data_IF_472745371214
#
_entry.id   IF_472745371214
#
_cell.length_a   1.000
_cell.length_b   1.000
_cell.length_c   1.000
_cell.angle_alpha   90.00
_cell.angle_beta   90.00
_cell.angle_gamma   90.00
#
_symmetry.space_group_name_H-M   'P 1'
#
loop_
_entity.id
_entity.type
_entity.pdbx_description
1 polymer ?
#
# COMPACT_ATOMS: atom_id res chain seq x y z
N UNK A 1 -21.49 -17.53 2.20
CA UNK A 1 -20.99 -16.73 1.38
C UNK A 1 -20.36 -16.74 0.70
N UNK A 2 -19.98 -16.21 -0.82
CA UNK A 2 -18.89 -16.66 -1.96
C UNK A 2 -17.51 -16.16 -1.36
N UNK A 3 -17.43 -15.54 -0.40
CA UNK A 3 -15.07 -14.97 -0.08
C UNK A 3 -14.65 -16.22 0.10
N UNK A 4 -13.77 -16.34 -0.21
CA UNK A 4 -12.64 -17.43 -0.81
C UNK A 4 -13.27 -18.12 -1.68
N UNK A 5 -13.90 -18.11 -2.13
CA UNK A 5 -14.29 -18.71 -3.58
C UNK A 5 -14.09 -17.93 -4.49
N UNK A 6 -13.61 -19.25 -5.76
CA UNK A 6 -13.51 -18.61 -6.84
C UNK A 6 -14.16 -17.66 -7.86
N UNK A 7 -13.60 -16.25 -8.37
CA UNK A 7 -14.36 -15.82 -9.69
C UNK A 7 -13.76 -16.71 -11.06
N UNK A 8 -14.99 -16.98 -12.19
CA UNK A 8 -14.50 -17.13 -13.17
C UNK A 8 -14.90 -16.41 -14.48
N UNK A 9 -14.08 -17.01 -15.58
CA UNK A 9 -14.47 -16.27 -16.88
C UNK A 9 -15.99 -17.42 -17.12
N UNK A 10 -16.28 -17.20 -18.47
CA UNK A 10 -16.86 -17.48 -19.36
C UNK A 10 -16.57 -18.95 -19.71
N UNK A 11 -14.96 -19.41 -19.89
CA UNK A 11 -14.77 -20.42 -20.37
C UNK A 11 -14.61 -21.36 -18.74
N UNK A 12 -14.50 -21.03 -17.85
CA UNK A 12 -14.79 -22.02 -16.30
C UNK A 12 -13.08 -21.40 -15.90
N UNK A 13 -12.25 -20.14 -16.19
CA UNK A 13 -10.79 -20.33 -16.07
C UNK A 13 -11.06 -19.01 -14.92
N UNK A 14 -10.05 -19.50 -13.73
CA UNK A 14 -9.93 -18.57 -12.73
C UNK A 14 -9.08 -17.29 -13.23
N UNK A 15 -9.69 -16.64 -12.68
CA UNK A 15 -9.72 -15.02 -13.18
C UNK A 15 -9.55 -14.14 -11.61
N UNK A 16 -10.05 -14.55 -10.60
CA UNK A 16 -9.86 -14.18 -9.12
C UNK A 16 -10.36 -14.76 -7.91
N UNK A 17 -10.18 -14.38 -6.75
CA UNK A 17 -10.50 -15.31 -5.52
C UNK A 17 -11.23 -13.79 -4.78
N UNK A 18 -12.95 -14.29 -4.57
CA UNK A 18 -13.84 -12.92 -4.36
C UNK A 18 -13.49 -13.14 -2.78
N UNK A 19 -13.77 -11.84 -2.58
CA UNK A 19 -13.27 -11.17 -1.30
C UNK A 19 -14.50 -10.58 -0.51
N UNK A 20 -15.03 -9.15 -0.81
CA UNK A 20 -14.83 -8.38 -0.14
C UNK A 20 -16.77 -7.55 -1.53
N UNK A 21 -17.91 -7.39 -0.70
CA UNK A 21 -18.84 -6.83 -1.13
C UNK A 21 -19.00 -5.06 -0.73
N UNK A 22 -18.94 -4.30 -1.78
CA UNK A 22 -19.90 -2.86 -1.24
C UNK A 22 -21.18 -3.42 -0.79
N UNK A 23 -21.63 -2.73 0.38
CA UNK A 23 -22.64 -2.87 0.83
C UNK A 23 -23.10 -1.75 2.08
N UNK A 24 -24.21 -0.34 2.29
CA UNK A 24 -23.91 0.60 3.26
C UNK A 24 -24.93 -0.35 4.48
N UNK A 25 -25.29 -1.90 3.74
CA UNK A 25 -26.80 -2.81 4.52
C UNK A 25 -25.84 -3.91 5.02
N UNK A 26 -24.80 -4.17 4.91
CA UNK A 26 -24.43 -5.72 4.79
C UNK A 26 -25.19 -6.84 4.15
N UNK A 27 -25.89 -6.38 3.32
CA UNK A 27 -26.42 -6.96 1.86
C UNK A 27 -25.77 -6.70 0.93
N UNK A 28 -25.91 -7.60 -0.39
CA UNK A 28 -24.91 -7.58 -1.24
C UNK A 28 -25.56 -6.52 -2.30
N UNK A 29 -24.96 -5.53 -2.79
CA UNK A 29 -26.07 -4.06 -3.37
C UNK A 29 -25.61 -4.28 -5.05
N UNK A 30 -25.14 -5.45 -5.31
CA UNK A 30 -24.74 -5.79 -6.76
C UNK A 30 -23.31 -5.76 -7.00
N UNK A 31 -22.70 -5.29 -6.14
CA UNK A 31 -21.08 -4.97 -6.51
C UNK A 31 -19.92 -5.69 -5.26
N UNK A 32 -19.38 -6.53 -6.23
CA UNK A 32 -18.58 -7.47 -5.28
C UNK A 32 -16.98 -7.31 -5.86
N UNK A 33 -16.24 -7.83 -5.21
CA UNK A 33 -14.84 -7.30 -5.28
C UNK A 33 -14.17 -8.36 -5.26
N UNK A 34 -13.24 -9.34 -5.82
CA UNK A 34 -12.31 -10.48 -5.95
C UNK A 34 -10.71 -9.88 -5.84
N UNK A 35 -10.08 -10.52 -5.63
CA UNK A 35 -8.17 -10.62 -5.44
C UNK A 35 -7.80 -11.14 -7.26
N UNK A 36 -7.10 -10.26 -7.77
CA UNK A 36 -7.24 -10.80 -9.60
C UNK A 36 -6.17 -11.85 -9.39
N UNK A 37 -6.47 -13.17 -9.87
CA UNK A 37 -5.72 -14.20 -9.96
C UNK A 37 -4.02 -13.73 -10.53
N UNK A 38 -3.66 -12.97 -11.06
CA UNK A 38 -1.95 -12.95 -11.19
C UNK A 38 -1.59 -12.24 -9.90
N UNK A 39 -2.44 -11.76 -8.99
CA UNK A 39 -2.12 -11.84 -7.42
C UNK A 39 -1.93 -12.86 -6.57
N UNK A 40 -3.02 -13.98 -6.88
CA UNK A 40 -2.94 -15.33 -6.03
C UNK A 40 -1.67 -15.94 -6.70
N UNK A 41 -1.66 -15.78 -8.15
CA UNK A 41 -0.12 -16.31 -8.50
C UNK A 41 1.49 -16.06 -7.90
N UNK A 42 1.15 -14.99 -7.53
CA UNK A 42 2.33 -14.52 -6.71
C UNK A 42 2.66 -14.92 -5.47
N UNK A 43 1.47 -14.61 -4.69
CA UNK A 43 1.18 -14.65 -3.44
C UNK A 43 1.38 -16.43 -3.00
N UNK A 44 0.73 -17.52 -3.49
CA UNK A 44 0.31 -18.26 -3.41
C UNK A 44 2.03 -18.96 -2.99
N UNK A 45 2.53 -19.50 -3.79
CA UNK A 45 4.01 -19.98 -3.87
C UNK A 45 4.82 -19.65 -2.35
N UNK A 46 5.25 -18.36 -2.58
CA UNK A 46 5.71 -17.47 -1.04
C UNK A 46 5.32 -18.38 0.11
N UNK A 47 3.42 -17.65 0.58
CA UNK A 47 3.14 -18.74 1.60
C UNK A 47 3.19 -19.78 1.85
N UNK A 48 2.99 -20.86 0.80
CA UNK A 48 3.24 -22.69 1.06
C UNK A 48 5.11 -22.51 1.31
N UNK A 49 6.40 -22.14 0.36
CA UNK A 49 7.46 -22.10 0.53
C UNK A 49 8.14 -21.63 2.00
N UNK A 50 7.51 -20.28 2.10
CA UNK A 50 7.98 -19.32 3.73
C UNK A 50 6.72 -19.69 4.41
N UNK A 51 5.75 -19.57 4.26
CA UNK A 51 4.38 -19.64 5.40
C UNK A 51 4.07 -18.01 5.50
N UNK A 52 4.62 -17.12 4.48
CA UNK A 52 4.87 -15.47 4.61
C UNK A 52 5.11 -14.66 3.41
N UNK A 53 4.55 -13.82 2.81
CA UNK A 53 4.88 -12.65 1.80
C UNK A 53 6.21 -11.86 2.14
N UNK A 54 7.23 -11.65 1.17
CA UNK A 54 8.11 -11.33 1.64
C UNK A 54 8.64 -9.86 1.24
N UNK A 55 7.66 -9.14 1.37
CA UNK A 55 7.43 -7.99 0.97
C UNK A 55 8.86 -6.99 1.16
N UNK A 56 9.42 -6.63 0.52
CA UNK A 56 10.83 -5.80 0.95
C UNK A 56 9.89 -4.12 1.23
N UNK A 57 10.50 -3.43 2.22
CA UNK A 57 9.62 -1.69 2.33
C UNK A 57 11.63 -1.24 2.45
N UNK A 58 10.98 0.12 2.38
CA UNK A 58 12.40 0.72 1.64
C UNK A 58 12.68 1.33 3.44
N UNK A 59 12.16 1.01 4.39
CA UNK A 59 12.59 1.54 6.02
C UNK A 59 11.93 3.15 6.19
N UNK A 60 10.77 3.37 5.61
CA UNK A 60 10.28 4.89 5.86
C UNK A 60 8.70 5.12 6.24
N UNK A 61 8.17 5.97 6.93
CA UNK A 61 6.82 5.96 6.91
C UNK A 61 6.19 7.39 6.70
N UNK A 62 5.07 7.28 5.60
CA UNK A 62 4.31 8.09 4.57
C UNK A 62 3.01 8.48 5.23
N UNK A 63 2.48 9.55 4.71
CA UNK A 63 0.88 10.03 5.06
C UNK A 63 0.12 8.51 4.34
N UNK A 64 -1.15 8.48 5.18
CA UNK A 64 -2.12 7.28 4.95
C UNK A 64 -2.70 8.00 3.45
N UNK A 65 -3.04 7.07 2.82
CA UNK A 65 -3.47 7.76 1.02
C UNK A 65 -4.19 8.84 1.21
N UNK A 66 -5.47 8.76 2.15
CA UNK A 66 -6.45 9.44 2.60
C UNK A 66 -6.06 10.98 2.98
N UNK A 67 -4.45 10.88 3.16
CA UNK A 67 -4.04 12.05 3.64
C UNK A 67 -3.01 12.50 3.08
N UNK A 68 -2.55 12.33 1.95
CA UNK A 68 -1.41 12.40 1.41
C UNK A 68 -1.65 13.33 0.15
N UNK A 69 -2.56 13.86 -0.57
CA UNK A 69 -2.82 14.67 -1.32
C UNK A 69 -2.92 15.88 -1.02
N UNK A 70 -3.49 16.18 0.41
CA UNK A 70 -4.16 17.20 1.12
C UNK A 70 -2.65 18.06 1.87
N UNK A 71 -1.89 17.09 2.17
CA UNK A 71 0.03 17.75 2.52
C UNK A 71 0.44 18.08 1.27
N UNK A 72 0.38 17.09 0.62
CA UNK A 72 1.52 17.78 -0.70
C UNK A 72 0.64 18.89 -1.72
N UNK A 73 -0.66 19.17 -1.55
CA UNK A 73 -0.98 20.24 -1.89
C UNK A 73 -0.87 21.84 -1.11
N UNK A 74 -0.75 21.51 0.28
CA UNK A 74 -0.80 22.80 1.46
C UNK A 74 0.21 23.01 1.07
N UNK A 75 1.58 21.83 1.20
CA UNK A 75 2.93 22.69 0.77
C UNK A 75 3.87 22.66 -0.40
N UNK A 76 2.71 22.76 -1.89
CA UNK A 76 3.25 22.39 -2.91
C UNK A 76 4.23 21.62 -3.18
N UNK A 77 4.12 20.78 -2.70
CA UNK A 77 5.24 19.31 -2.75
C UNK A 77 4.84 18.25 -4.10
N UNK A 78 5.67 18.02 -5.01
CA UNK A 78 5.53 17.00 -5.73
C UNK A 78 6.37 15.53 -5.25
N UNK A 79 5.99 14.18 -5.27
CA UNK A 79 6.36 13.18 -5.02
C UNK A 79 5.55 12.62 -3.24
N UNK A 80 6.77 11.94 -2.70
CA UNK A 80 6.02 11.03 -1.88
C UNK A 80 6.88 11.88 -0.31
N UNK A 81 6.36 12.12 0.43
CA UNK A 81 6.83 12.76 1.66
C UNK A 81 7.19 11.86 3.04
N UNK A 82 8.55 11.84 3.22
CA UNK A 82 9.21 11.59 4.01
C UNK A 82 8.79 11.98 5.54
N UNK A 83 7.58 11.23 6.09
CA UNK A 83 7.24 11.43 7.77
C UNK A 83 8.51 11.15 8.58
N UNK A 84 8.68 9.88 8.22
CA UNK A 84 9.52 9.49 9.59
C UNK A 84 10.40 7.79 8.71
N UNK A 85 11.94 8.11 9.49
CA UNK A 85 12.61 7.19 8.71
C UNK A 85 12.82 6.01 9.35
N UNK A 86 12.80 4.78 9.49
CA UNK A 86 13.05 3.71 10.50
C UNK A 86 14.37 3.59 11.28
N UNK A 87 14.64 3.98 12.54
CA UNK A 87 16.23 3.77 12.92
C UNK A 87 16.62 2.31 12.66
N UNK A 88 17.74 2.26 12.23
CA UNK A 88 18.81 1.26 12.02
C UNK A 88 18.52 0.79 10.70
N UNK A 89 17.42 1.58 9.77
CA UNK A 89 17.11 1.28 8.58
C UNK A 89 18.25 1.99 7.07
N UNK A 90 18.17 1.19 5.97
CA UNK A 90 19.16 1.43 4.95
C UNK A 90 18.76 3.36 4.63
N UNK A 91 17.65 3.91 4.71
CA UNK A 91 17.24 5.17 4.67
C UNK A 91 18.25 6.19 5.35
N UNK A 92 17.93 5.77 6.49
CA UNK A 92 18.90 6.50 7.67
C UNK A 92 20.38 6.57 7.47
N UNK A 93 21.12 5.48 7.18
CA UNK A 93 21.94 5.30 7.37
C UNK A 93 22.82 6.16 5.62
N UNK A 94 22.02 6.09 4.60
CA UNK A 94 21.85 6.66 3.61
C UNK A 94 21.96 8.33 3.84
N UNK A 95 21.51 8.68 4.85
CA UNK A 95 21.17 10.15 5.94
C UNK A 95 19.69 10.91 5.43
N UNK A 96 19.06 9.91 4.88
CA UNK A 96 17.83 10.34 4.50
C UNK A 96 17.31 11.01 6.59
N UNK A 97 16.25 11.98 6.04
CA UNK A 97 15.54 12.50 7.30
C UNK A 97 13.82 12.49 7.29
N UNK A 98 13.09 12.35 8.14
CA UNK A 98 11.67 12.49 8.12
C UNK A 98 11.18 14.08 8.48
N UNK A 99 9.97 14.32 8.51
CA UNK A 99 9.50 15.84 9.01
C UNK A 99 10.09 15.80 10.51
N UNK A 100 10.37 16.91 10.67
CA UNK A 100 10.47 17.39 12.37
C UNK A 100 9.26 18.34 12.47
N UNK A 101 9.30 18.17 13.66
CA UNK A 101 8.61 18.82 14.79
C UNK A 101 9.48 20.13 15.37
N UNK A 102 9.18 21.41 15.47
CA UNK A 102 9.43 22.76 15.94
C UNK A 102 9.15 23.53 17.07
N UNK A 103 9.54 24.24 17.89
CA UNK A 103 8.74 25.58 18.11
C UNK A 103 8.02 26.31 17.29
N UNK A 104 8.49 26.34 16.25
CA UNK A 104 8.15 27.17 15.24
C UNK A 104 7.27 26.97 13.86
N UNK A 105 6.68 25.86 14.44
CA UNK A 105 5.77 24.25 13.72
C UNK A 105 6.74 23.09 12.58
N UNK A 106 6.40 22.52 11.93
CA UNK A 106 6.70 21.54 11.11
C UNK A 106 7.86 22.17 10.12
N UNK A 107 9.19 21.53 10.31
CA UNK A 107 10.03 21.36 9.14
C UNK A 107 9.78 20.25 8.26
N UNK A 108 9.77 20.40 6.77
CA UNK A 108 9.87 19.26 6.37
C UNK A 108 11.46 18.77 6.03
N UNK A 109 11.55 17.44 6.39
CA UNK A 109 12.31 16.53 5.69
C UNK A 109 12.70 16.06 4.27
N UNK A 110 12.83 14.68 3.91
CA UNK A 110 13.54 14.43 2.67
C UNK A 110 11.78 14.04 1.89
N UNK A 111 11.98 14.00 0.43
CA UNK A 111 10.75 14.51 -0.52
C UNK A 111 11.39 13.21 -1.43
N UNK A 112 10.68 12.09 -2.15
CA UNK A 112 11.16 10.87 -2.63
C UNK A 112 10.07 11.21 -4.25
N UNK A 113 11.25 11.71 -5.06
CA UNK A 113 10.20 12.19 -6.11
C UNK A 113 10.27 10.94 -7.53
N UNK A 114 10.72 10.56 -7.13
CA UNK A 114 11.78 8.83 -8.07
C UNK A 114 12.47 7.76 -7.91
N UNK A 115 12.23 6.71 -7.87
CA UNK A 115 12.48 5.68 -7.86
C UNK A 115 13.19 4.93 -8.83
N UNK A 116 14.99 4.61 -8.99
CA UNK A 116 15.45 4.34 -10.68
C UNK A 116 15.18 4.51 -11.94
N UNK A 117 14.63 5.95 -12.15
CA UNK A 117 14.42 6.23 -13.27
C UNK A 117 13.10 6.34 -13.69
#
# INVERSE_FOLDING_TARGET
GNSGGPLLNSLGQLVGVNTAIYSPSGASSGIGFAIPVNTVRKIVPELIEFGRVQTPTLGIAMFPPQYADYYRSRWGITGVIVLDVIEGASPERAGMRGLTETNRGILLGDVIIEVDG
#
